data_IF_965610222746
#
_entry.id   IF_965610222746
#
_cell.length_a   1.000
_cell.length_b   1.000
_cell.length_c   1.000
_cell.angle_alpha   90.00
_cell.angle_beta   90.00
_cell.angle_gamma   90.00
#
_symmetry.space_group_name_H-M   'P 1'
#
loop_
_entity.id
_entity.type
_entity.pdbx_description
1 polymer ?
#
# COMPACT_ATOMS: atom_id res chain seq x y z
N UNK A 1 -6.56 -10.27 12.13
CA UNK A 1 -6.06 -8.97 11.58
C UNK A 1 -5.87 -9.68 9.71
N UNK A 2 -5.58 -10.71 9.41
CA UNK A 2 -5.14 -11.37 8.01
C UNK A 2 -6.54 -11.74 7.82
N UNK A 3 -7.47 -12.82 8.77
CA UNK A 3 -8.27 -13.18 8.38
C UNK A 3 -9.40 -11.94 7.95
N UNK A 4 -9.68 -10.67 8.63
CA UNK A 4 -10.42 -9.94 8.39
C UNK A 4 -10.04 -9.39 6.67
N UNK A 5 -8.99 -9.31 6.49
CA UNK A 5 -8.24 -9.02 5.33
C UNK A 5 -8.71 -9.52 4.00
N UNK A 6 -8.45 -11.08 4.54
CA UNK A 6 -9.37 -11.80 3.43
C UNK A 6 -10.61 -12.19 3.54
N UNK A 7 -11.33 -11.73 4.27
CA UNK A 7 -13.13 -11.56 4.19
C UNK A 7 -13.39 -10.39 3.27
N UNK A 8 -12.41 -9.76 3.82
CA UNK A 8 -12.67 -7.77 2.54
C UNK A 8 -12.94 -8.33 0.94
N UNK A 9 -11.49 -9.00 1.00
CA UNK A 9 -11.41 -8.99 -0.42
C UNK A 9 -12.10 -10.24 -0.86
N UNK A 10 -12.62 -11.27 -0.46
CA UNK A 10 -13.80 -12.13 -0.81
C UNK A 10 -14.65 -11.33 -1.24
N UNK A 11 -15.43 -10.21 -0.21
CA UNK A 11 -16.57 -9.78 -0.52
C UNK A 11 -16.39 -9.01 -1.74
N UNK A 12 -15.28 -7.89 -1.86
CA UNK A 12 -15.65 -6.85 -3.33
C UNK A 12 -15.06 -7.43 -3.92
N UNK A 13 -14.37 -8.87 -4.10
CA UNK A 13 -14.39 -9.53 -5.35
C UNK A 13 -15.86 -10.33 -5.98
N UNK A 14 -17.16 -10.25 -5.26
CA UNK A 14 -17.93 -10.88 -5.31
C UNK A 14 -18.67 -9.48 -5.72
N UNK A 15 -19.00 -8.13 -5.31
CA UNK A 15 -20.10 -6.85 -5.34
C UNK A 15 -19.50 -5.90 -5.61
N UNK A 16 -17.61 -5.51 -5.23
CA UNK A 16 -17.34 -4.52 -5.58
C UNK A 16 -17.17 -3.82 -7.06
N UNK A 17 -16.52 -3.01 -7.29
CA UNK A 17 -15.62 -2.44 -8.69
C UNK A 17 -14.31 -3.17 -8.41
N UNK A 18 -13.79 -2.51 -9.74
CA UNK A 18 -12.30 -3.02 -9.78
C UNK A 18 -11.58 -2.34 -8.67
N UNK A 19 -11.91 -0.64 -8.14
CA UNK A 19 -10.98 0.17 -7.15
C UNK A 19 -11.29 -0.47 -5.76
N UNK A 20 -12.38 -0.68 -5.62
CA UNK A 20 -12.69 -1.73 -4.71
C UNK A 20 -11.78 -3.14 -4.07
N UNK A 21 -11.87 -3.53 -5.55
CA UNK A 21 -10.67 -5.01 -5.84
C UNK A 21 -9.13 -4.35 -5.16
N UNK A 22 -9.17 -3.37 -5.78
CA UNK A 22 -7.67 -3.22 -5.44
C UNK A 22 -7.09 -3.08 -4.12
N UNK A 23 -7.85 -1.94 -3.84
CA UNK A 23 -8.05 -1.75 -2.07
C UNK A 23 -7.96 -2.78 -0.91
N UNK A 24 -8.58 -3.68 -1.56
CA UNK A 24 -8.59 -5.01 -0.72
C UNK A 24 -7.17 -5.61 -0.72
N UNK A 25 -6.92 -5.77 -2.08
CA UNK A 25 -5.61 -6.30 -2.31
C UNK A 25 -4.04 -5.72 -1.70
N UNK A 26 -4.46 -4.69 -1.70
CA UNK A 26 -3.34 -3.25 -1.07
C UNK A 26 -3.40 -3.63 0.28
N UNK A 27 -4.87 -3.66 1.41
CA UNK A 27 -4.28 -4.45 2.43
C UNK A 27 -3.73 -6.19 2.62
N UNK A 28 -4.32 -6.89 1.84
CA UNK A 28 -3.48 -8.06 2.36
C UNK A 28 -2.23 -7.83 2.32
N UNK A 29 -2.04 -7.20 0.82
CA UNK A 29 -0.22 -7.03 0.92
C UNK A 29 0.76 -6.79 1.91
N UNK A 30 -0.24 -5.71 2.91
CA UNK A 30 0.25 -4.68 3.55
C UNK A 30 0.37 -5.71 5.01
N UNK A 31 -0.71 -6.60 4.96
CA UNK A 31 -1.07 -7.30 6.36
C UNK A 31 0.19 -8.35 6.02
N UNK A 32 0.43 -9.33 4.73
CA UNK A 32 1.79 -9.85 4.58
C UNK A 32 2.95 -9.34 4.89
N UNK A 33 3.19 -8.28 4.79
CA UNK A 33 4.59 -7.79 4.37
C UNK A 33 4.88 -7.42 5.62
N UNK A 34 3.67 -6.94 6.65
CA UNK A 34 4.07 -6.65 8.49
C UNK A 34 4.34 -7.90 9.12
N UNK A 35 3.76 -9.76 8.30
CA UNK A 35 3.95 -10.84 8.84
C UNK A 35 5.06 -11.73 8.19
N UNK A 36 5.90 -10.26 7.42
CA UNK A 36 7.33 -11.44 6.94
C UNK A 36 6.85 -12.34 6.01
N UNK A 37 6.51 -12.40 5.62
CA UNK A 37 5.47 -13.40 4.16
C UNK A 37 5.69 -12.49 3.14
N UNK A 38 6.55 -12.34 2.30
CA UNK A 38 7.40 -11.95 1.19
C UNK A 38 6.42 -12.16 -0.06
N UNK A 39 6.30 -13.41 -0.79
CA UNK A 39 5.84 -13.78 -1.33
C UNK A 39 4.26 -13.64 -1.61
N UNK A 40 3.27 -14.20 -0.44
CA UNK A 40 2.01 -13.24 -0.92
C UNK A 40 1.73 -11.82 -0.98
N UNK A 41 2.45 -10.65 0.17
CA UNK A 41 2.48 -9.73 0.06
C UNK A 41 2.65 -9.28 -1.63
N UNK A 42 3.91 -9.43 -2.05
CA UNK A 42 4.07 -9.19 -3.37
C UNK A 42 2.71 -10.15 -5.02
N UNK A 43 2.49 -11.10 -4.38
CA UNK A 43 1.23 -11.32 -5.18
C UNK A 43 0.34 -10.21 -5.12
N UNK A 44 -0.25 -9.76 -4.23
CA UNK A 44 -1.36 -8.82 -3.97
C UNK A 44 -1.05 -7.66 -4.29
N UNK A 45 -0.07 -6.91 -3.66
CA UNK A 45 0.96 -5.52 -4.33
C UNK A 45 0.44 -6.18 -5.76
N UNK A 46 1.01 -6.57 -6.92
CA UNK A 46 1.26 -6.43 -8.43
C UNK A 46 -0.55 -6.69 -8.83
N UNK A 47 -1.47 -6.91 -7.73
CA UNK A 47 -3.29 -6.54 -8.44
C UNK A 47 -3.49 -5.72 -7.76
N UNK A 48 -2.80 -4.84 -7.54
CA UNK A 48 -3.11 -3.36 -6.50
C UNK A 48 -2.60 -2.25 -7.37
N UNK A 49 -1.26 -2.50 -7.64
CA UNK A 49 -0.77 -0.96 -8.51
C UNK A 49 -1.05 -0.57 -9.40
N UNK A 50 -1.89 -1.54 -10.40
CA UNK A 50 -2.31 -1.30 -11.96
C UNK A 50 -3.39 -0.30 -11.74
N UNK A 51 -3.90 0.11 -10.58
CA UNK A 51 -5.41 0.49 -10.35
C UNK A 51 -4.79 1.97 -9.64
N UNK A 52 -3.95 1.34 -8.43
CA UNK A 52 -3.61 2.61 -7.30
C UNK A 52 -2.60 3.55 -7.63
N UNK A 53 -1.96 2.98 -8.87
CA UNK A 53 -0.78 3.87 -9.06
C UNK A 53 -1.01 4.62 -10.39
N UNK A 54 -3.09 4.37 -11.00
CA UNK A 54 -2.72 4.60 -12.02
C UNK A 54 -3.03 6.27 -12.29
N UNK A 55 -3.41 6.95 -13.41
CA UNK A 55 -4.17 8.62 -13.80
C UNK A 55 -5.27 8.32 -12.63
N UNK A 56 -6.17 7.30 -13.01
CA UNK A 56 -7.47 7.75 -12.61
C UNK A 56 -7.59 7.28 -10.39
N UNK A 57 -6.26 6.98 -9.99
CA UNK A 57 -6.04 7.01 -8.60
C UNK A 57 -6.31 8.42 -7.99
N UNK A 58 -6.80 8.63 -7.08
CA UNK A 58 -6.79 9.82 -5.81
C UNK A 58 -5.23 10.40 -5.90
N UNK A 59 -4.83 11.16 -5.29
CA UNK A 59 -3.71 11.56 -5.17
C UNK A 59 -3.31 10.89 -3.41
N UNK A 60 -4.29 10.91 -2.91
CA UNK A 60 -3.88 10.22 -1.10
C UNK A 60 -3.81 8.44 -1.67
N UNK A 61 -4.65 8.55 -2.62
CA UNK A 61 -4.66 6.88 -3.16
C UNK A 61 -2.92 6.12 -3.56
N UNK A 62 -2.20 7.40 -4.41
CA UNK A 62 -1.31 6.88 -4.84
C UNK A 62 -0.46 7.00 -4.02
N UNK A 63 -0.30 7.76 -2.71
CA UNK A 63 0.27 8.23 -1.81
C UNK A 63 0.65 7.05 -1.00
N UNK A 64 -0.58 6.17 -0.76
CA UNK A 64 -0.78 5.26 0.36
C UNK A 64 0.19 4.24 -0.45
N UNK A 65 -0.39 3.92 -1.60
CA UNK A 65 -0.14 2.52 -2.80
C UNK A 65 1.63 2.85 -2.67
N UNK A 66 2.17 3.70 -2.41
CA UNK A 66 3.87 3.63 -2.56
C UNK A 66 4.30 3.57 -1.42
N UNK A 67 3.26 3.96 -0.18
CA UNK A 67 3.61 3.34 1.19
C UNK A 67 3.97 1.61 1.06
N UNK A 68 2.47 1.36 0.84
CA UNK A 68 2.34 -0.15 0.90
C UNK A 68 3.47 -0.68 0.19
N UNK A 69 3.69 -0.39 -1.41
CA UNK A 69 5.24 -0.99 -1.82
C UNK A 69 6.61 -0.73 -0.70
N UNK A 70 6.65 0.32 -0.39
CA UNK A 70 7.87 0.10 0.25
C UNK A 70 7.88 -0.88 1.53
N UNK A 71 6.31 -1.02 2.17
CA UNK A 71 6.57 -2.14 3.39
C UNK A 71 6.95 -3.63 2.71
N UNK A 72 6.16 -3.84 1.07
CA UNK A 72 6.22 -5.30 0.56
C UNK A 72 7.71 -5.26 0.61
N UNK A 73 8.70 -4.26 -0.05
CA UNK A 73 9.74 -4.09 -0.79
C UNK A 73 10.86 -4.06 0.57
N UNK A 74 10.98 -3.97 2.01
CA UNK A 74 11.04 -4.30 2.69
C UNK A 74 11.45 -6.05 3.10
N UNK A 75 10.11 -6.43 3.11
CA UNK A 75 9.82 -7.69 3.76
C UNK A 75 10.65 -8.53 2.23
N UNK A 76 10.66 -8.00 1.15
CA UNK A 76 11.47 -8.76 0.05
C UNK A 76 13.01 -8.73 0.43
N UNK A 77 13.77 -7.88 0.76
CA UNK A 77 14.72 -7.55 0.82
C UNK A 77 15.51 -6.72 0.26
N UNK A 78 14.62 -5.80 -1.05
CA UNK A 78 14.88 -4.91 -1.76
C UNK A 78 15.16 -3.57 -1.61
N UNK A 79 16.01 -3.05 -0.95
CA UNK A 79 16.30 -2.03 -0.14
C UNK A 79 16.82 -0.28 -1.05
N UNK A 80 16.43 -1.01 -2.36
CA UNK A 80 16.69 0.23 -3.47
C UNK A 80 14.75 0.50 -3.44
N UNK A 81 14.00 -0.63 -3.89
CA UNK A 81 12.59 -0.31 -4.16
C UNK A 81 12.20 0.61 -2.58
N UNK A 82 12.56 -0.49 -1.55
CA UNK A 82 12.05 0.25 -0.22
C UNK A 82 12.04 1.77 -0.18
N UNK A 83 13.60 2.09 -0.24
CA UNK A 83 14.16 3.68 -0.59
C UNK A 83 13.01 4.80 -1.81
N UNK A 84 13.15 3.97 -2.60
CA UNK A 84 12.03 4.46 -3.76
C UNK A 84 11.14 4.52 -3.24
N UNK A 85 10.01 4.31 -3.04
CA UNK A 85 8.72 3.66 -2.98
C UNK A 85 8.54 4.37 -1.42
N UNK A 86 9.48 4.33 -0.59
CA UNK A 86 9.14 5.27 0.82
C UNK A 86 9.59 6.64 0.75
N UNK A 87 10.42 7.20 -0.38
CA UNK A 87 10.56 8.64 -0.89
C UNK A 87 9.56 8.98 -1.14
N UNK A 88 9.18 8.18 -2.29
CA UNK A 88 8.22 8.76 -2.83
C UNK A 88 6.62 9.23 -2.54
N UNK A 89 6.43 8.02 -1.45
CA UNK A 89 5.50 8.33 -0.67
C UNK A 89 5.36 9.50 0.18
N UNK A 90 6.84 9.75 0.78
CA UNK A 90 6.85 11.04 1.91
C UNK A 90 6.54 12.42 0.93
N UNK A 91 7.31 12.28 0.01
CA UNK A 91 6.88 13.34 -1.50
C UNK A 91 5.41 13.87 -1.50
N UNK A 92 4.62 12.44 -1.59
CA UNK A 92 3.19 12.71 -2.20
C UNK A 92 2.23 13.16 -1.24
N UNK A 93 2.39 12.56 0.51
CA UNK A 93 1.53 12.76 1.25
C UNK A 93 2.43 14.33 1.15
N UNK A 94 3.78 14.74 1.23
CA UNK A 94 3.61 16.45 1.58
C UNK A 94 2.69 17.49 0.63
N UNK A 95 2.54 16.64 -0.44
CA UNK A 95 1.89 17.56 -1.60
C UNK A 95 0.13 16.82 -1.44
N UNK A 96 -0.18 16.38 -0.51
CA UNK A 96 -2.04 16.31 0.09
C UNK A 96 -2.46 18.02 0.40
N UNK A 97 -3.06 18.35 -0.36
CA UNK A 97 -4.02 19.46 0.17
C UNK A 97 -4.94 19.38 1.38
N UNK A 98 -5.70 18.04 1.45
CA UNK A 98 -6.43 17.65 2.73
C UNK A 98 -6.07 17.23 3.72
N UNK A 99 -5.88 18.32 5.08
CA UNK A 99 -5.40 17.76 6.31
C UNK A 99 -5.90 15.84 6.69
N UNK A 100 -6.84 15.93 6.58
CA UNK A 100 -7.57 14.54 7.00
C UNK A 100 -6.73 12.85 6.36
N UNK A 101 -7.23 13.74 4.58
CA UNK A 101 -6.01 12.37 3.96
C UNK A 101 -4.50 12.48 4.23
N UNK A 102 -4.58 13.45 4.53
CA UNK A 102 -2.56 13.84 4.71
C UNK A 102 -2.20 12.82 6.31
N UNK A 103 -2.95 13.51 7.33
CA UNK A 103 -3.00 12.76 8.77
C UNK A 103 -3.41 11.02 8.69
N UNK A 104 -4.26 10.60 7.57
CA UNK A 104 -4.44 9.37 7.93
C UNK A 104 -2.79 8.34 7.29
N UNK A 105 -2.43 9.40 5.85
CA UNK A 105 -1.25 8.42 5.47
C UNK A 105 0.38 8.70 5.77
N UNK A 106 -0.52 9.74 6.81
CA UNK A 106 1.72 9.98 7.65
C UNK A 106 1.42 8.99 8.98
N UNK A 107 0.03 9.01 9.23
CA UNK A 107 0.19 8.00 10.47
C UNK A 107 0.75 6.44 10.01
N UNK A 108 0.02 6.54 8.73
CA UNK A 108 0.51 4.99 7.89
C UNK A 108 2.05 4.77 7.79
N UNK A 109 2.87 5.91 7.63
CA UNK A 109 3.97 5.93 6.91
C UNK A 109 4.76 5.61 8.30
N UNK A 110 4.49 6.07 9.66
CA UNK A 110 5.25 5.74 10.60
C UNK A 110 5.19 4.52 11.33
N UNK A 111 4.38 3.94 10.87
CA UNK A 111 4.29 2.32 11.67
C UNK A 111 5.20 1.44 10.59
N UNK A 112 5.67 2.08 9.48
CA UNK A 112 6.51 1.23 8.67
C UNK A 112 7.71 1.42 8.90
N UNK A 113 8.58 0.44 8.14
CA UNK A 113 10.12 0.45 8.40
C UNK A 113 10.78 1.26 7.33
N UNK A 114 11.48 2.34 7.89
CA UNK A 114 12.76 3.43 7.30
C UNK A 114 13.58 2.25 6.81
N UNK A 115 14.11 3.31 5.37
CA UNK A 115 14.98 2.43 4.59
C UNK A 115 16.33 3.02 5.20
N UNK A 116 17.38 2.64 5.47
CA UNK A 116 18.58 2.76 5.88
C UNK A 116 19.36 3.80 4.95
N UNK A 117 19.74 5.06 5.38
CA UNK A 117 20.50 5.77 4.18
C UNK A 117 22.18 5.41 3.74
#
# INVERSE_FOLDING_TARGET
MLQAAHAAMYFWSIVGNEKNRAHAAQLLALVYSKLGWPLPASRYLSRSEPILLSDQAEPWERALAHAVAASVAEAIGDCIAHRAHFREATEQVAALSDPEDRAIIEATLRVLPRPEE
#
